data_IF_866913535819
#
_entry.id   IF_866913535819
#
_cell.length_a   1.000
_cell.length_b   1.000
_cell.length_c   1.000
_cell.angle_alpha   90.00
_cell.angle_beta   90.00
_cell.angle_gamma   90.00
#
_symmetry.space_group_name_H-M   'P 1'
#
loop_
_entity.id
_entity.type
_entity.pdbx_description
1 polymer ?
#
# COMPACT_ATOMS: atom_id res chain seq x y z
N UNK A 1 -15.21 3.92 -16.47
CA UNK A 1 -13.88 4.01 -15.13
C UNK A 1 -14.25 2.17 -14.92
N UNK A 2 -13.43 1.65 -14.41
CA UNK A 2 -13.11 -0.08 -13.53
C UNK A 2 -13.40 0.50 -12.41
N UNK A 3 -14.49 -0.60 -12.09
CA UNK A 3 -15.08 -0.35 -10.88
C UNK A 3 -15.35 -1.73 -10.23
N UNK A 4 -14.94 -2.41 -9.34
CA UNK A 4 -14.55 -3.85 -8.66
C UNK A 4 -15.45 -4.10 -7.40
N UNK A 5 -15.67 -4.88 -7.05
CA UNK A 5 -16.64 -5.43 -5.58
C UNK A 5 -15.37 -5.40 -4.67
N UNK A 6 -14.84 -6.50 -3.11
CA UNK A 6 -14.29 -7.06 -2.95
C UNK A 6 -13.73 -8.08 -3.16
N UNK A 7 -14.41 -8.94 -3.65
CA UNK A 7 -14.28 -10.16 -4.15
C UNK A 7 -13.60 -9.99 -5.65
N UNK A 8 -13.81 -9.38 -6.87
CA UNK A 8 -13.04 -8.89 -7.62
C UNK A 8 -11.96 -8.18 -7.59
N UNK A 9 -11.76 -7.62 -6.51
CA UNK A 9 -10.11 -6.79 -6.75
C UNK A 9 -9.21 -7.74 -6.17
N UNK A 10 -10.06 -8.52 -5.02
CA UNK A 10 -8.96 -9.47 -4.18
C UNK A 10 -8.26 -10.22 -5.41
N UNK A 11 -9.14 -10.87 -6.21
CA UNK A 11 -8.69 -11.79 -7.05
C UNK A 11 -7.87 -11.07 -7.93
N UNK A 12 -7.99 -9.80 -8.92
CA UNK A 12 -6.93 -9.26 -9.33
C UNK A 12 -5.54 -8.97 -8.64
N UNK A 13 -5.47 -8.77 -7.08
CA UNK A 13 -3.78 -9.34 -6.63
C UNK A 13 -4.05 -10.68 -5.86
N UNK A 14 -4.45 -11.49 -6.43
CA UNK A 14 -4.51 -12.91 -6.03
C UNK A 14 -4.19 -12.93 -4.11
N UNK A 15 -5.37 -11.93 -3.61
CA UNK A 15 -5.20 -12.24 -2.79
C UNK A 15 -6.38 -12.49 -1.75
N UNK A 16 -6.65 -12.86 -0.23
CA UNK A 16 -8.14 -13.07 -0.07
C UNK A 16 -9.13 -11.84 0.29
N UNK A 17 -10.73 -12.13 0.19
CA UNK A 17 -11.04 -10.64 -0.05
C UNK A 17 -10.95 -10.30 1.81
N UNK A 18 -10.69 -10.94 2.57
CA UNK A 18 -10.55 -10.07 3.98
C UNK A 18 -9.19 -9.66 4.39
N UNK A 19 -8.34 -9.87 3.74
CA UNK A 19 -7.24 -9.44 3.23
C UNK A 19 -7.32 -7.94 3.11
N UNK A 20 -7.93 -7.74 2.17
CA UNK A 20 -8.54 -6.22 1.34
C UNK A 20 -9.06 -5.29 2.75
N UNK A 21 -9.96 -6.48 3.41
CA UNK A 21 -10.83 -5.71 4.26
C UNK A 21 -9.73 -5.13 5.53
N UNK A 22 -8.59 -5.81 5.88
CA UNK A 22 -7.81 -5.87 6.96
C UNK A 22 -6.94 -4.72 6.63
N UNK A 23 -6.60 -4.14 4.91
CA UNK A 23 -5.56 -3.42 4.93
C UNK A 23 -6.91 -1.64 4.99
N UNK A 24 -8.33 -2.13 4.75
CA UNK A 24 -9.38 -0.97 5.10
C UNK A 24 -9.17 -0.20 6.35
N UNK A 25 -8.73 -1.39 7.39
CA UNK A 25 -9.13 -1.68 9.06
C UNK A 25 -7.47 -0.85 9.62
N UNK A 26 -6.64 -0.84 8.85
CA UNK A 26 -5.23 -0.48 9.24
C UNK A 26 -5.01 0.90 8.40
N UNK A 27 -5.99 1.54 7.86
CA UNK A 27 -5.77 2.60 7.22
C UNK A 27 -5.03 2.54 5.93
N UNK A 28 -4.92 1.43 5.35
CA UNK A 28 -3.93 2.14 4.10
C UNK A 28 -4.83 1.89 2.73
N UNK A 29 -6.17 1.86 2.98
CA UNK A 29 -6.61 2.15 1.82
C UNK A 29 -7.35 3.96 1.69
N UNK A 30 -7.62 4.54 0.82
CA UNK A 30 -7.98 5.57 0.45
C UNK A 30 -9.85 5.24 0.96
N UNK A 31 -10.73 6.30 1.97
CA UNK A 31 -12.17 5.96 1.82
C UNK A 31 -12.94 5.30 0.97
N UNK A 32 -13.43 3.71 1.25
CA UNK A 32 -14.09 3.29 0.34
C UNK A 32 -15.83 3.58 0.21
N UNK A 33 -15.96 3.95 -1.19
CA UNK A 33 -18.09 4.53 -0.93
C UNK A 33 -18.32 3.03 -1.24
N UNK A 34 -19.72 3.28 -0.46
CA UNK A 34 -20.65 1.85 -0.64
C UNK A 34 -21.89 2.34 -1.39
N UNK A 35 -22.07 1.76 -1.90
CA UNK A 35 -23.38 1.28 -3.05
C UNK A 35 -24.73 1.43 -2.04
N UNK A 36 -25.41 1.59 -3.01
CA UNK A 36 -27.08 1.63 -1.86
C UNK A 36 -27.09 0.23 -0.63
N UNK A 37 -26.99 -0.48 -1.28
CA UNK A 37 -27.28 -1.75 -0.98
C UNK A 37 -26.00 -2.35 0.69
N UNK A 38 -25.03 -1.08 0.45
CA UNK A 38 -24.21 -1.28 1.71
C UNK A 38 -22.63 -1.96 1.13
N UNK A 39 -22.87 -2.69 -0.20
CA UNK A 39 -21.67 -3.36 -0.58
C UNK A 39 -20.40 -1.99 -1.15
N UNK A 40 -19.05 -2.30 -0.43
CA UNK A 40 -17.86 -1.56 -1.28
C UNK A 40 -17.98 -1.88 -2.77
N UNK A 41 -17.38 -0.50 -2.67
CA UNK A 41 -16.99 -0.20 -4.56
C UNK A 41 -16.06 0.14 -4.45
N UNK A 42 -14.82 -0.27 -4.96
CA UNK A 42 -13.34 -0.34 -4.96
C UNK A 42 -13.42 0.90 -7.22
N UNK A 43 -12.70 1.67 -6.86
CA UNK A 43 -12.41 1.91 -8.08
C UNK A 43 -10.71 1.63 -8.62
N UNK A 44 -10.16 2.37 -9.58
CA UNK A 44 -9.06 2.58 -9.96
C UNK A 44 -8.01 3.55 -8.85
N UNK A 45 -8.35 4.31 -8.12
CA UNK A 45 -7.69 4.88 -7.07
C UNK A 45 -6.79 3.86 -6.32
N UNK A 46 -8.06 2.99 -5.69
CA UNK A 46 -8.33 1.61 -4.54
C UNK A 46 -7.51 0.65 -5.58
N UNK A 47 -7.48 0.44 -6.61
CA UNK A 47 -6.38 -0.60 -7.31
C UNK A 47 -4.89 -0.17 -7.15
N UNK A 48 -4.90 1.12 -7.56
CA UNK A 48 -3.23 1.81 -7.68
C UNK A 48 -2.49 1.19 -5.95
N UNK A 49 -3.50 1.96 -5.00
CA UNK A 49 -3.31 1.76 -3.73
C UNK A 49 -2.70 0.53 -3.37
N UNK A 50 -4.16 -0.31 -3.36
CA UNK A 50 -3.76 -1.93 -3.62
C UNK A 50 -1.94 -2.21 -4.37
N UNK A 51 -1.66 -2.23 -5.35
CA UNK A 51 -0.84 -2.51 -5.90
C UNK A 51 0.70 -2.04 -5.12
N UNK A 52 0.67 -0.62 -4.86
CA UNK A 52 1.30 0.00 -4.03
C UNK A 52 1.53 -0.99 -2.58
N UNK A 53 0.71 -1.14 -1.76
CA UNK A 53 0.83 -2.25 -0.41
C UNK A 53 1.47 -3.36 -0.97
N UNK A 54 0.75 -4.22 -2.25
CA UNK A 54 1.63 -5.29 -2.54
C UNK A 54 2.56 -5.18 -2.54
N UNK A 55 3.34 -4.23 -3.22
CA UNK A 55 4.95 -4.21 -3.54
C UNK A 55 5.54 -3.75 -2.62
N UNK A 56 5.15 -2.93 -1.63
CA UNK A 56 5.61 -2.39 -0.71
C UNK A 56 5.65 -3.40 0.70
N UNK A 57 5.04 -4.23 0.75
CA UNK A 57 4.88 -5.42 2.20
C UNK A 57 5.67 -6.47 1.64
N UNK A 58 5.73 -6.94 0.11
CA UNK A 58 6.21 -8.09 -0.24
C UNK A 58 8.16 -8.05 -0.71
N UNK A 59 8.74 -7.10 -0.13
CA UNK A 59 10.02 -6.86 0.39
C UNK A 59 10.18 -7.52 1.23
N UNK A 60 11.32 -8.66 1.02
CA UNK A 60 12.20 -9.39 2.20
C UNK A 60 13.12 -8.54 2.59
N UNK A 61 13.53 -7.72 1.58
CA UNK A 61 14.58 -6.79 2.22
C UNK A 61 14.22 -5.55 3.80
N UNK A 62 12.49 -5.87 3.92
CA UNK A 62 11.76 -4.59 4.74
C UNK A 62 12.04 -5.50 6.51
N UNK A 63 13.06 -4.71 7.23
CA UNK A 63 13.04 -5.32 8.31
C UNK A 63 13.49 -4.40 9.06
N UNK A 64 12.94 -4.15 10.55
CA UNK A 64 13.48 -3.40 11.68
C UNK A 64 12.14 -1.49 10.80
N UNK A 65 13.23 -0.78 11.05
CA UNK A 65 13.24 0.65 10.65
C UNK A 65 12.67 0.79 9.06
N UNK A 66 12.87 0.27 8.19
CA UNK A 66 12.42 0.05 6.57
C UNK A 66 11.06 -0.63 6.25
N UNK A 67 10.28 -1.20 7.21
CA UNK A 67 9.19 -1.72 7.32
C UNK A 67 8.43 -1.01 7.80
N UNK A 68 8.70 -0.19 9.06
CA UNK A 68 7.73 1.04 9.51
C UNK A 68 7.57 2.24 8.62
N UNK A 69 8.93 2.75 7.78
CA UNK A 69 8.82 3.89 6.69
C UNK A 69 8.03 2.86 5.58
N UNK A 70 7.61 1.98 5.15
CA UNK A 70 6.88 1.70 4.35
C UNK A 70 5.47 2.02 4.13
N UNK A 71 5.11 1.59 5.93
CA UNK A 71 3.85 1.35 6.21
C UNK A 71 3.54 2.52 6.20
N UNK A 72 3.89 3.82 6.75
CA UNK A 72 4.24 5.28 6.78
C UNK A 72 3.73 5.96 5.65
N UNK A 73 4.24 5.19 4.24
CA UNK A 73 4.13 5.91 3.25
C UNK A 73 2.43 5.45 2.74
N UNK A 74 2.41 4.00 2.93
CA UNK A 74 1.08 3.45 2.41
C UNK A 74 0.07 4.48 3.00
N UNK A 75 -0.27 4.71 4.82
CA UNK A 75 -0.97 5.70 4.81
C UNK A 75 -0.91 6.94 4.50
N UNK A 76 -0.07 7.85 4.60
CA UNK A 76 -0.18 8.89 4.14
C UNK A 76 -0.43 9.07 2.15
N UNK A 77 0.06 8.01 1.61
CA UNK A 77 -0.75 7.73 0.26
C UNK A 77 -2.28 7.71 0.29
N UNK A 78 -2.89 6.64 0.75
CA UNK A 78 -4.33 6.71 1.34
C UNK A 78 -4.92 7.74 1.77
N UNK A 79 -4.50 8.36 2.23
CA UNK A 79 -5.03 9.73 2.73
C UNK A 79 -4.70 11.11 1.60
N UNK A 80 -4.41 10.38 0.43
CA UNK A 80 -4.41 11.42 -0.38
C UNK A 80 -2.88 12.41 -0.85
N UNK A 81 -2.54 12.28 -0.07
CA UNK A 81 -1.05 13.19 0.59
C UNK A 81 -0.43 12.80 -0.37
N UNK A 82 -0.03 12.88 -1.73
CA UNK A 82 0.71 11.90 -2.58
C UNK A 82 1.97 12.87 -3.05
N UNK A 83 2.45 14.51 -2.68
CA UNK A 83 3.05 14.82 -2.29
C UNK A 83 4.10 14.50 -0.98
N UNK A 84 3.83 14.04 -0.12
CA UNK A 84 4.27 14.00 1.45
C UNK A 84 4.45 12.16 1.21
N UNK A 85 3.73 10.92 0.29
CA UNK A 85 4.11 10.19 0.45
C UNK A 85 5.61 10.01 -0.60
N UNK A 86 5.40 10.92 -1.94
CA UNK A 86 6.73 10.87 -2.78
C UNK A 86 7.97 11.74 -2.17
N UNK A 87 8.06 11.98 -0.91
CA UNK A 87 9.02 12.65 -0.26
C UNK A 87 9.14 11.77 0.32
N UNK A 88 8.37 11.21 1.40
CA UNK A 88 8.94 9.71 2.22
C UNK A 88 9.37 8.25 1.76
N UNK A 89 9.01 8.42 0.42
CA UNK A 89 9.64 7.30 -0.68
C UNK A 89 11.09 7.80 -0.66
N UNK A 90 11.39 8.97 -1.41
CA UNK A 90 12.77 9.16 -1.79
C UNK A 90 13.40 9.12 -0.06
N UNK A 91 13.15 8.95 0.70
CA UNK A 91 13.69 8.89 2.06
C UNK A 91 14.01 7.45 1.97
N UNK A 92 13.24 7.29 2.09
CA UNK A 92 13.38 5.47 2.09
C UNK A 92 13.97 4.79 1.36
N UNK A 93 13.91 5.27 0.42
CA UNK A 93 14.85 4.79 -1.08
C UNK A 93 16.81 5.25 -0.93
N UNK A 94 17.08 6.01 -0.32
CA UNK A 94 18.16 6.72 0.12
C UNK A 94 18.46 5.83 1.65
N UNK A 95 17.86 5.32 2.18
CA UNK A 95 17.83 4.28 3.40
C UNK A 95 18.08 3.25 3.37
N UNK A 96 17.70 2.75 1.86
CA UNK A 96 17.96 1.33 1.25
C UNK A 96 19.16 1.56 0.85
N UNK A 97 19.53 2.46 -0.17
CA UNK A 97 20.99 2.22 -0.86
C UNK A 97 22.02 2.42 0.70
N UNK A 98 21.73 3.21 1.05
CA UNK A 98 22.52 3.49 2.77
C UNK A 98 23.10 1.97 3.10
N UNK A 99 21.82 1.41 3.24
CA UNK A 99 22.10 -0.17 3.89
C UNK A 99 22.39 -1.14 2.89
N UNK A 100 22.75 -0.72 1.72
CA UNK A 100 23.19 -1.77 0.70
C UNK A 100 24.88 -1.35 0.32
N UNK A 101 25.06 0.01 0.53
CA UNK A 101 26.72 0.10 1.24
C UNK A 101 27.00 -0.20 2.18
N UNK A 102 26.67 0.17 3.02
CA UNK A 102 27.04 -1.15 4.68
C UNK A 102 27.74 -2.36 4.05
N UNK A 103 26.76 -2.82 3.71
CA UNK A 103 26.34 -4.31 3.31
C UNK A 103 28.06 -4.65 2.50
N UNK A 104 27.85 -4.07 1.17
CA UNK A 104 28.96 -4.33 0.71
C UNK A 104 30.25 -4.00 1.03
N UNK A 105 30.55 -2.95 2.00
CA UNK A 105 31.87 -2.81 2.45
C UNK A 105 32.70 -4.04 3.65
N UNK A 106 31.99 -4.99 3.73
CA UNK A 106 32.24 -6.24 4.32
C UNK A 106 32.73 -7.49 3.17
#
# INVERSE_FOLDING_TARGET
MKEYNTSTIAKEFNIHPNTVRFYEELGFLPQIPRKENGYRLYNQIHYEQLKLIRIGLKSELLQNGLRKQVIGIIKVSANGEYDRALELAKEHLESISKEEKMQKKQ
#
